data_IF_852361800875
#
_entry.id   IF_852361800875
#
_cell.length_a   1.000
_cell.length_b   1.000
_cell.length_c   1.000
_cell.angle_alpha   90.00
_cell.angle_beta   90.00
_cell.angle_gamma   90.00
#
_symmetry.space_group_name_H-M   'P 1'
#
loop_
_entity.id
_entity.type
_entity.pdbx_description
1 polymer ?
#
# COMPACT_ATOMS: atom_id res chain seq x y z
N UNK A 1 -11.52 14.95 -2.61
CA UNK A 1 -10.95 14.01 -2.53
C UNK A 1 -12.69 12.64 -2.34
N UNK A 2 -12.12 11.20 -2.97
CA UNK A 2 -12.74 10.43 -3.25
C UNK A 2 -12.79 9.48 -2.19
N UNK A 3 -13.39 8.57 -1.79
CA UNK A 3 -13.16 7.96 -0.29
C UNK A 3 -13.59 6.21 -0.75
N UNK A 4 -12.88 5.00 0.18
CA UNK A 4 -13.42 3.97 -0.20
C UNK A 4 -13.51 3.54 1.38
N UNK A 5 -15.22 2.57 1.20
CA UNK A 5 -15.07 1.87 2.64
C UNK A 5 -14.93 0.60 3.14
N UNK A 6 -14.39 0.37 4.06
CA UNK A 6 -14.16 -0.86 4.44
C UNK A 6 -14.69 -1.62 6.06
N UNK A 7 -15.31 -2.48 5.86
CA UNK A 7 -15.66 -3.00 7.07
C UNK A 7 -14.59 -3.34 8.30
N UNK A 8 -15.39 -3.19 9.40
CA UNK A 8 -14.67 -3.08 10.45
C UNK A 8 -14.66 -4.76 11.30
N UNK A 9 -13.90 -4.86 12.49
CA UNK A 9 -14.33 -5.98 13.17
C UNK A 9 -15.46 -6.23 14.37
N UNK A 10 -15.99 -4.80 14.53
CA UNK A 10 -17.16 -4.82 14.98
C UNK A 10 -18.26 -4.85 14.32
N UNK A 11 -18.22 -4.60 12.89
CA UNK A 11 -19.32 -5.27 12.11
C UNK A 11 -19.97 -3.66 11.69
N UNK A 12 -19.17 -2.60 11.74
CA UNK A 12 -19.28 -1.11 11.07
C UNK A 12 -18.47 -1.08 10.24
N UNK A 13 -18.26 0.45 9.61
CA UNK A 13 -17.58 0.68 8.44
C UNK A 13 -16.67 1.94 9.01
N UNK A 14 -15.34 1.75 8.27
CA UNK A 14 -14.32 2.59 7.73
C UNK A 14 -14.15 2.94 6.91
N UNK A 15 -14.20 4.43 6.79
CA UNK A 15 -14.04 5.37 5.29
C UNK A 15 -12.53 5.81 5.29
N UNK A 16 -12.03 5.77 3.92
CA UNK A 16 -10.48 5.95 3.93
C UNK A 16 -10.51 6.77 2.65
N UNK A 17 -9.52 7.91 2.43
CA UNK A 17 -9.12 8.11 1.32
C UNK A 17 -8.68 7.36 0.33
N UNK A 18 -9.41 7.84 -1.18
CA UNK A 18 -8.92 6.65 -2.37
C UNK A 18 -7.31 6.92 -2.90
N UNK A 19 -6.84 7.61 -2.02
CA UNK A 19 -5.52 8.06 -2.52
C UNK A 19 -4.79 8.09 -0.90
N UNK A 20 -3.96 6.45 -0.81
CA UNK A 20 -3.33 6.65 0.22
C UNK A 20 -1.36 6.86 0.15
N UNK A 21 -1.03 7.71 1.57
CA UNK A 21 0.32 8.10 1.61
C UNK A 21 1.53 7.06 2.01
N UNK A 22 1.82 7.01 1.11
CA UNK A 22 2.63 5.50 1.74
C UNK A 22 4.18 6.26 2.62
N UNK A 23 4.20 5.55 3.24
CA UNK A 23 5.53 6.05 4.67
C UNK A 23 6.59 5.55 4.19
N UNK A 24 6.78 4.36 3.55
CA UNK A 24 8.21 3.98 3.33
C UNK A 24 9.56 4.66 3.07
N UNK A 25 9.32 5.62 2.54
CA UNK A 25 10.88 6.92 2.43
C UNK A 25 10.10 7.72 3.25
N UNK A 26 9.89 7.90 4.46
CA UNK A 26 8.92 8.81 5.12
C UNK A 26 10.50 9.74 5.68
N UNK A 27 11.32 8.24 6.27
CA UNK A 27 12.46 7.98 7.09
C UNK A 27 13.80 9.28 5.99
N UNK A 28 13.81 9.06 5.00
CA UNK A 28 14.50 9.54 3.92
C UNK A 28 14.08 11.14 4.22
N UNK A 29 13.01 11.86 3.97
CA UNK A 29 12.09 12.88 3.86
C UNK A 29 12.70 13.67 5.20
N UNK A 30 12.68 12.70 6.06
CA UNK A 30 12.79 13.15 8.09
C UNK A 30 14.45 13.39 8.09
N UNK A 31 15.32 13.05 7.41
CA UNK A 31 16.66 13.26 7.13
C UNK A 31 16.68 13.83 6.27
N UNK A 32 15.97 15.12 5.27
CA UNK A 32 16.39 15.95 4.39
C UNK A 32 16.25 16.72 4.81
N UNK A 33 14.58 16.94 5.41
CA UNK A 33 14.07 18.05 5.59
C UNK A 33 13.89 18.68 7.13
N UNK A 34 14.04 17.31 8.03
CA UNK A 34 13.92 17.76 9.56
C UNK A 34 12.61 17.29 9.97
N UNK A 35 12.06 17.56 11.28
CA UNK A 35 10.76 17.12 11.60
C UNK A 35 9.90 18.26 11.03
N UNK A 36 9.84 19.24 11.37
CA UNK A 36 9.14 20.51 10.72
C UNK A 36 8.62 20.37 9.32
N UNK A 37 9.57 20.06 8.64
CA UNK A 37 9.44 19.70 7.39
C UNK A 37 8.95 18.79 6.33
N UNK A 38 9.18 17.14 7.43
CA UNK A 38 8.26 16.38 7.42
C UNK A 38 6.95 16.53 8.04
N UNK A 39 6.50 17.48 8.85
CA UNK A 39 5.49 17.82 9.30
C UNK A 39 4.31 18.17 7.93
N UNK A 40 5.05 19.41 7.48
CA UNK A 40 4.53 20.49 6.43
C UNK A 40 4.29 19.11 5.01
N UNK A 41 5.01 18.19 4.59
CA UNK A 41 4.94 17.41 4.06
C UNK A 41 3.65 16.60 3.99
N UNK A 42 3.39 16.14 5.63
CA UNK A 42 1.96 15.60 5.87
C UNK A 42 1.06 16.25 5.58
N UNK A 43 1.46 17.56 6.25
CA UNK A 43 0.02 18.70 5.93
C UNK A 43 -0.49 18.87 4.77
N UNK A 44 0.47 18.95 4.03
CA UNK A 44 0.08 19.51 2.22
C UNK A 44 -0.90 17.83 1.63
N UNK A 45 -0.37 16.69 2.28
CA UNK A 45 -1.50 15.37 1.55
C UNK A 45 -2.69 15.96 1.97
N UNK A 46 -3.08 16.03 3.67
CA UNK A 46 -3.83 16.19 4.64
C UNK A 46 -4.60 17.62 4.08
N UNK A 47 -4.36 18.80 3.40
CA UNK A 47 -4.91 20.01 3.37
C UNK A 47 -5.36 19.92 2.06
N UNK A 48 -5.12 18.42 0.86
CA UNK A 48 -5.99 18.68 -0.17
C UNK A 48 -6.80 16.97 -0.67
N UNK A 49 -7.30 16.82 1.27
CA UNK A 49 -8.00 15.76 1.67
C UNK A 49 -7.65 14.60 1.54
N UNK A 50 -6.40 13.85 1.70
CA UNK A 50 -6.10 12.87 1.71
C UNK A 50 -6.02 12.60 3.42
N UNK A 51 -6.25 11.58 4.09
CA UNK A 51 -7.04 10.83 5.51
C UNK A 51 -6.18 9.93 5.66
N UNK A 52 -5.37 8.76 4.90
CA UNK A 52 -5.00 7.71 4.90
C UNK A 52 -3.61 7.77 4.93
N UNK A 53 -2.55 7.16 5.34
CA UNK A 53 -1.33 6.99 5.55
C UNK A 53 -0.99 5.18 5.68
N UNK A 54 -0.62 4.60 5.28
CA UNK A 54 0.37 3.41 4.85
C UNK A 54 1.88 3.69 4.96
N UNK A 55 1.95 2.58 6.08
CA UNK A 55 3.08 2.35 7.19
C UNK A 55 3.85 0.74 7.06
N UNK A 56 4.74 0.39 8.19
CA UNK A 56 4.56 -1.01 8.21
C UNK A 56 5.66 -0.60 9.46
N UNK A 57 6.15 -1.86 10.36
CA UNK A 57 6.82 -2.03 11.45
C UNK A 57 8.02 -1.98 11.06
N UNK A 58 8.50 -2.63 9.73
CA UNK A 58 10.22 -2.57 9.97
C UNK A 58 10.04 -1.33 9.03
N UNK A 59 9.34 -0.11 8.60
CA UNK A 59 9.84 0.87 7.49
C UNK A 59 10.66 2.02 8.55
N UNK A 60 11.46 2.24 7.81
CA UNK A 60 12.71 3.35 7.83
C UNK A 60 13.63 2.47 8.50
N UNK A 61 13.80 1.20 8.41
CA UNK A 61 15.29 0.69 8.98
C UNK A 61 15.42 -0.55 8.07
N UNK A 62 15.50 -0.89 6.44
CA UNK A 62 15.64 -1.91 6.00
C UNK A 62 17.02 -2.24 5.59
N UNK A 63 17.66 -1.38 5.87
CA UNK A 63 19.14 -2.09 6.01
C UNK A 63 19.92 -2.86 7.37
N UNK A 64 18.99 -1.89 8.31
CA UNK A 64 19.56 -1.96 10.04
C UNK A 64 18.47 -2.43 10.74
N UNK A 65 18.16 -3.34 11.69
CA UNK A 65 17.36 -3.43 12.06
C UNK A 65 17.44 -2.50 13.60
N UNK A 66 18.22 -1.46 13.38
CA UNK A 66 18.07 -0.18 14.70
C UNK A 66 17.13 0.95 14.59
N UNK A 67 16.67 0.91 12.97
CA UNK A 67 15.76 2.13 12.59
C UNK A 67 14.25 1.44 12.05
N UNK A 68 14.46 0.12 12.75
CA UNK A 68 12.66 -0.53 12.73
C UNK A 68 11.53 0.41 12.90
N UNK A 69 11.11 0.95 12.34
CA UNK A 69 9.71 1.24 12.81
C UNK A 69 9.94 3.33 13.01
N UNK A 70 11.13 3.52 12.62
CA UNK A 70 11.49 4.62 12.41
C UNK A 70 10.28 5.91 11.71
N UNK A 71 9.26 5.14 10.77
CA UNK A 71 8.42 5.65 10.24
C UNK A 71 7.29 5.73 11.03
N UNK A 72 6.77 4.91 11.65
CA UNK A 72 5.61 4.39 13.14
C UNK A 72 5.94 5.98 13.98
N UNK A 73 7.41 6.33 14.47
CA UNK A 73 7.87 6.84 15.43
C UNK A 73 7.44 8.33 14.73
N UNK A 74 7.61 8.83 13.57
CA UNK A 74 7.47 10.13 12.95
C UNK A 74 5.93 10.18 13.08
N UNK A 75 5.51 9.08 12.12
CA UNK A 75 3.92 9.67 12.75
C UNK A 75 3.28 9.83 14.30
N UNK A 76 4.01 8.83 14.90
CA UNK A 76 3.39 9.52 16.60
C UNK A 76 3.81 10.37 16.31
N UNK A 77 4.64 11.42 16.43
CA UNK A 77 5.36 12.46 16.98
C UNK A 77 4.07 13.89 16.30
N UNK A 78 3.83 13.53 14.76
CA UNK A 78 3.31 14.15 13.58
C UNK A 78 1.37 14.45 14.50
N UNK A 79 1.48 12.89 14.79
CA UNK A 79 -0.12 13.08 15.19
C UNK A 79 -0.25 13.92 16.58
N UNK A 80 0.45 13.51 17.30
CA UNK A 80 0.66 14.44 18.39
C UNK A 80 0.37 15.26 18.27
N UNK A 81 1.87 15.95 17.55
CA UNK A 81 1.81 17.55 17.47
C UNK A 81 0.31 18.43 16.85
N UNK A 82 -0.19 17.60 15.83
CA UNK A 82 -1.46 18.12 14.78
C UNK A 82 -2.81 17.84 15.58
N UNK A 83 -2.24 17.22 16.72
CA UNK A 83 -3.72 16.54 17.91
C UNK A 83 -4.90 15.75 16.42
N UNK A 84 -4.26 14.94 15.31
CA UNK A 84 -5.56 14.18 14.84
C UNK A 84 -5.16 12.94 14.92
N UNK A 85 -5.82 12.39 15.82
CA UNK A 85 -5.91 10.88 16.16
C UNK A 85 -6.99 10.25 15.71
N UNK A 86 -7.58 10.99 15.39
CA UNK A 86 -9.62 10.67 14.88
C UNK A 86 -9.35 11.13 13.29
N UNK A 87 -8.88 11.76 13.15
CA UNK A 87 -8.71 12.46 11.38
C UNK A 87 -7.65 11.66 10.41
N UNK A 88 -6.70 10.93 11.00
CA UNK A 88 -5.49 10.41 9.99
C UNK A 88 -5.60 9.34 10.31
N UNK A 89 -6.01 8.03 9.77
CA UNK A 89 -5.64 6.79 9.23
C UNK A 89 -4.85 6.59 9.20
N UNK A 90 -4.25 5.08 10.09
CA UNK A 90 -3.02 4.52 9.79
C UNK A 90 -3.39 2.89 9.67
N UNK A 91 -2.59 2.92 8.57
CA UNK A 91 -2.17 1.32 7.74
C UNK A 91 -1.01 1.18 8.82
N UNK A 92 -0.67 0.28 9.61
CA UNK A 92 0.63 -0.29 9.17
C UNK A 92 0.43 -2.27 9.55
N UNK A 93 1.77 -2.72 9.64
CA UNK A 93 1.97 -4.15 9.09
C UNK A 93 2.94 -5.06 10.17
N UNK A 94 2.63 -6.02 10.32
CA UNK A 94 3.88 -6.70 10.76
C UNK A 94 3.79 -8.26 10.32
N UNK A 95 4.66 -9.25 11.10
CA UNK A 95 5.39 -10.42 10.01
C UNK A 95 5.91 -10.54 8.89
N UNK A 96 6.54 -9.50 8.75
CA UNK A 96 7.50 -9.21 7.52
C UNK A 96 8.78 -10.02 8.15
N UNK A 97 9.13 -10.66 7.13
CA UNK A 97 10.26 -12.14 7.26
C UNK A 97 11.80 -11.42 7.58
N UNK A 98 12.48 -12.06 8.41
CA UNK A 98 13.92 -11.73 8.92
C UNK A 98 14.50 -11.33 7.89
N UNK A 99 14.91 -10.25 7.81
CA UNK A 99 15.88 -10.06 6.53
C UNK A 99 17.75 -10.18 6.80
N UNK A 100 17.72 -11.18 7.77
CA UNK A 100 19.21 -11.57 8.20
C UNK A 100 19.91 -11.86 7.07
N UNK A 101 19.60 -12.12 6.09
CA UNK A 101 20.35 -12.52 4.84
C UNK A 101 19.77 -11.40 3.97
N UNK A 102 20.24 -10.68 2.56
CA UNK A 102 19.99 -10.37 1.14
C UNK A 102 19.47 -11.51 0.66
N UNK A 103 19.53 -12.42 0.45
CA UNK A 103 19.21 -13.88 -0.03
C UNK A 103 17.72 -13.77 0.28
N UNK A 104 17.01 -13.39 -0.69
CA UNK A 104 15.34 -13.73 -0.77
C UNK A 104 14.96 -15.03 -0.99
N UNK A 105 15.92 -16.21 -1.28
CA UNK A 105 15.75 -17.27 -1.62
C UNK A 105 15.74 -17.78 0.00
N UNK A 106 16.15 -17.26 0.91
CA UNK A 106 16.22 -17.45 2.21
C UNK A 106 15.07 -16.74 3.14
N UNK A 107 14.48 -16.65 2.79
CA UNK A 107 13.29 -16.06 3.67
C UNK A 107 13.21 -16.31 4.67
N UNK A 108 12.99 -16.38 6.09
CA UNK A 108 12.14 -17.01 7.09
C UNK A 108 10.98 -16.20 7.65
N UNK A 109 10.04 -17.06 7.18
CA UNK A 109 8.96 -16.01 7.16
C UNK A 109 8.35 -16.02 9.44
N UNK A 110 7.84 -14.96 9.97
CA UNK A 110 8.00 -15.06 10.99
C UNK A 110 5.93 -14.64 11.45
N UNK A 111 5.93 -15.64 10.85
CA UNK A 111 4.42 -16.33 10.86
C UNK A 111 3.96 -16.93 12.03
N UNK A 112 4.65 -16.77 13.34
CA UNK A 112 4.16 -17.61 14.51
C UNK A 112 3.69 -16.62 14.96
N UNK A 113 2.60 -17.09 16.46
CA UNK A 113 1.64 -16.41 17.17
C UNK A 113 2.85 -15.17 17.34
N UNK A 114 3.25 -15.88 18.10
CA UNK A 114 4.06 -14.83 19.03
C UNK A 114 5.07 -13.77 18.26
N UNK A 115 5.02 -13.97 17.36
CA UNK A 115 6.02 -12.74 16.38
C UNK A 115 5.00 -11.72 15.69
N UNK A 116 4.44 -12.46 15.06
CA UNK A 116 2.91 -11.73 14.72
C UNK A 116 1.98 -10.70 15.61
N UNK A 117 1.74 -11.07 17.21
CA UNK A 117 1.46 -10.21 17.98
C UNK A 117 2.25 -9.65 19.02
N UNK A 118 3.71 -9.96 18.27
CA UNK A 118 4.72 -8.93 19.30
C UNK A 118 4.82 -8.06 18.39
N UNK A 119 4.91 -8.20 17.01
CA UNK A 119 4.73 -6.58 16.30
C UNK A 119 3.91 -5.97 16.12
N UNK A 120 2.11 -6.76 16.51
CA UNK A 120 0.98 -5.83 16.81
C UNK A 120 1.52 -4.45 17.55
N UNK A 121 1.82 -5.60 18.60
CA UNK A 121 1.67 -4.23 20.07
C UNK A 121 2.90 -3.97 20.13
N UNK A 122 3.85 -4.01 19.28
CA UNK A 122 5.26 -2.81 19.52
C UNK A 122 4.71 -2.24 18.47
N UNK A 123 3.88 -2.22 17.38
CA UNK A 123 3.32 -1.17 16.30
C UNK A 123 2.52 -0.14 17.22
N UNK A 124 1.87 -0.58 17.83
CA UNK A 124 0.33 -0.14 18.81
C UNK A 124 0.97 0.46 20.01
N UNK A 125 1.95 0.64 20.58
CA UNK A 125 2.91 0.89 21.16
C UNK A 125 3.61 2.12 20.91
N UNK A 126 4.15 1.70 19.76
CA UNK A 126 4.98 3.23 18.90
C UNK A 126 4.02 4.33 18.15
N UNK A 127 2.85 3.60 17.94
CA UNK A 127 2.26 4.52 16.81
C UNK A 127 1.32 5.59 18.38
N UNK A 128 0.92 5.28 19.56
CA UNK A 128 0.63 5.90 20.49
C UNK A 128 -0.84 6.42 20.11
N UNK A 129 -1.98 5.88 19.16
CA UNK A 129 -2.95 7.06 18.43
C UNK A 129 -4.03 6.60 19.31
N UNK A 130 -3.89 5.08 19.82
CA UNK A 130 -5.30 4.37 20.28
C UNK A 130 -5.41 3.38 19.44
N UNK A 131 -6.74 2.99 18.71
CA UNK A 131 -7.06 1.74 18.25
C UNK A 131 -6.29 1.71 16.42
N UNK A 132 -5.50 1.20 16.23
CA UNK A 132 -4.79 0.85 14.81
C UNK A 132 -5.57 0.87 13.80
N UNK A 133 -6.19 1.61 12.78
CA UNK A 133 -7.52 1.67 11.73
C UNK A 133 -7.33 0.45 11.05
N UNK A 134 -6.24 0.51 10.58
CA UNK A 134 -5.78 -1.18 9.68
C UNK A 134 -4.65 -1.91 9.99
N UNK A 135 -5.15 -2.77 10.20
CA UNK A 135 -3.51 -3.81 10.78
C UNK A 135 -3.69 -5.09 9.81
N UNK A 136 -2.02 -5.26 8.99
CA UNK A 136 -2.03 -6.17 7.95
C UNK A 136 -1.07 -7.17 7.88
N UNK A 137 -1.23 -8.69 7.92
CA UNK A 137 -0.07 -9.15 7.51
C UNK A 137 0.38 -8.95 6.37
N UNK A 138 1.97 -8.72 6.53
CA UNK A 138 2.69 -7.97 5.55
C UNK A 138 3.19 -8.98 4.38
N UNK A 139 3.18 -10.48 4.74
CA UNK A 139 3.62 -11.40 3.97
C UNK A 139 2.34 -12.53 4.19
N UNK A 140 2.49 -13.66 2.99
CA UNK A 140 1.94 -14.73 3.28
C UNK A 140 2.42 -15.75 4.01
N UNK A 141 2.53 -17.10 4.49
CA UNK A 141 3.14 -18.14 5.16
C UNK A 141 2.61 -19.00 4.49
N UNK A 142 2.53 -20.02 3.22
CA UNK A 142 2.27 -20.74 2.13
C UNK A 142 1.97 -22.09 3.03
N UNK A 143 3.04 -22.39 3.87
CA UNK A 143 3.29 -23.63 4.71
C UNK A 143 2.31 -24.06 6.03
N UNK A 144 1.84 -21.96 6.33
CA UNK A 144 0.82 -22.56 7.56
C UNK A 144 -0.65 -22.92 6.99
N UNK A 145 -1.56 -23.34 8.07
CA UNK A 145 -2.68 -23.64 7.28
C UNK A 145 -3.46 -21.63 7.70
N UNK A 146 -4.30 -21.54 6.41
CA UNK A 146 -5.07 -20.53 6.79
C UNK A 146 -5.82 -19.95 8.07
N UNK A 147 -6.29 -21.55 8.61
CA UNK A 147 -7.08 -21.77 9.77
C UNK A 147 -6.04 -21.20 11.07
N UNK A 148 -4.78 -21.34 10.66
CA UNK A 148 -4.48 -21.27 12.28
C UNK A 148 -3.80 -18.90 12.07
N UNK A 149 -3.19 -18.87 10.62
CA UNK A 149 -3.08 -17.27 10.16
C UNK A 149 -4.65 -16.74 10.58
N UNK A 150 -6.16 -16.76 10.47
CA UNK A 150 -7.40 -16.58 10.90
C UNK A 150 -7.06 -16.47 12.23
N UNK A 151 -7.22 -17.46 12.84
CA UNK A 151 -6.76 -17.53 14.87
C UNK A 151 -5.91 -16.42 14.70
N UNK A 152 -4.97 -15.98 14.78
CA UNK A 152 -4.23 -15.14 15.33
C UNK A 152 -4.56 -13.30 14.85
N UNK A 153 -5.16 -13.13 13.71
CA UNK A 153 -6.23 -12.07 13.29
C UNK A 153 -7.61 -12.10 14.11
N UNK A 154 -8.24 -13.00 14.59
CA UNK A 154 -9.14 -13.03 15.63
C UNK A 154 -8.58 -12.43 17.06
N UNK A 155 -7.81 -12.96 17.18
CA UNK A 155 -7.15 -12.67 18.52
C UNK A 155 -6.60 -11.24 18.74
N UNK A 156 -6.08 -10.66 17.80
CA UNK A 156 -6.20 -9.29 17.48
C UNK A 156 -7.03 -8.58 17.14
N UNK A 157 -8.13 -8.95 16.82
CA UNK A 157 -9.53 -8.05 16.12
C UNK A 157 -10.33 -7.99 17.70
N UNK A 158 -10.04 -9.18 19.03
CA UNK A 158 -10.56 -9.28 19.99
C UNK A 158 -9.88 -8.32 20.85
N UNK A 159 -8.88 -7.72 20.80
CA UNK A 159 -8.15 -6.93 21.86
C UNK A 159 -8.99 -5.66 22.04
N UNK A 160 -9.79 -4.84 20.60
CA UNK A 160 -10.92 -4.07 20.80
C UNK A 160 -9.37 -3.03 19.82
N UNK A 161 -7.79 -3.31 20.03
CA UNK A 161 -6.92 -2.00 19.39
C UNK A 161 -7.02 -1.94 17.95
N UNK A 162 -7.92 -2.48 17.24
CA UNK A 162 -8.01 -2.81 15.84
C UNK A 162 -8.96 -2.63 15.48
N UNK A 163 -9.36 -1.48 14.36
CA UNK A 163 -10.69 -1.59 13.53
C UNK A 163 -10.85 -2.39 12.28
N UNK A 164 -9.81 -2.34 11.12
CA UNK A 164 -10.25 -3.31 10.02
C UNK A 164 -8.93 -4.44 10.36
N UNK A 165 -9.26 -5.57 9.55
CA UNK A 165 -8.29 -6.73 9.48
C UNK A 165 -8.02 -6.66 8.03
N UNK A 166 -6.54 -6.52 7.49
CA UNK A 166 -6.05 -6.85 6.68
C UNK A 166 -5.36 -8.06 6.19
N UNK A 167 -4.82 -8.17 4.72
CA UNK A 167 -3.31 -8.77 4.40
C UNK A 167 -2.59 -8.03 3.45
N UNK A 168 -1.41 -8.10 2.98
CA UNK A 168 -0.80 -7.76 2.13
C UNK A 168 -0.11 -8.94 1.33
N UNK A 169 0.20 -9.09 0.54
CA UNK A 169 0.50 -10.58 -0.49
C UNK A 169 0.00 -11.32 -0.80
N UNK A 170 -1.11 -12.02 -0.26
CA UNK A 170 -1.84 -12.91 -0.03
C UNK A 170 -2.07 -13.57 -1.09
N UNK A 171 -2.28 -14.61 -1.92
CA UNK A 171 -3.20 -14.85 -3.06
C UNK A 171 -4.60 -14.44 -2.69
N UNK A 172 -5.66 -14.35 -3.68
CA UNK A 172 -6.71 -14.11 -3.20
C UNK A 172 -7.89 -15.34 -2.73
N UNK A 173 -7.05 -16.33 -3.80
CA UNK A 173 -7.82 -18.05 -2.91
C UNK A 173 -7.76 -17.84 -1.72
N UNK A 174 -6.58 -17.77 -1.01
CA UNK A 174 -6.61 -17.72 -0.02
C UNK A 174 -7.21 -17.02 1.33
N UNK A 175 -7.60 -15.32 0.88
CA UNK A 175 -7.88 -14.57 1.59
C UNK A 175 -9.71 -15.24 1.39
N UNK A 176 -10.37 -15.60 0.41
CA UNK A 176 -11.77 -16.34 0.51
C UNK A 176 -12.17 -17.56 1.26
N UNK A 177 -10.65 -18.41 1.42
CA UNK A 177 -10.72 -19.45 2.56
C UNK A 177 -10.84 -19.29 3.76
N UNK A 178 -9.49 -17.75 3.92
CA UNK A 178 -9.64 -17.31 5.18
C UNK A 178 -11.34 -17.01 6.18
N UNK A 179 -11.83 -16.05 4.90
CA UNK A 179 -13.12 -15.72 5.22
C UNK A 179 -13.96 -16.27 5.30
N UNK A 180 -14.23 -17.70 4.60
CA UNK A 180 -15.13 -19.01 5.05
C UNK A 180 -15.05 -19.08 6.41
N UNK A 181 -13.66 -19.27 6.59
CA UNK A 181 -13.11 -20.25 8.11
C UNK A 181 -14.15 -19.19 9.24
N UNK A 182 -13.36 -17.91 8.99
CA UNK A 182 -13.41 -16.61 10.05
C UNK A 182 -15.44 -17.11 10.07
N UNK A 183 -16.05 -16.66 8.86
CA UNK A 183 -17.61 -16.80 9.00
C UNK A 183 -18.27 -17.97 9.80
N UNK A 184 -17.40 -19.34 9.69
CA UNK A 184 -18.22 -20.30 10.01
C UNK A 184 -17.69 -20.61 11.45
N UNK A 185 -16.72 -19.42 12.17
CA UNK A 185 -16.18 -19.58 13.65
C UNK A 185 -16.66 -18.16 14.42
N UNK A 186 -17.55 -17.26 13.68
CA UNK A 186 -17.84 -16.10 14.05
C UNK A 186 -16.64 -14.91 14.17
N UNK A 187 -15.12 -15.09 13.63
CA UNK A 187 -14.62 -14.38 13.35
C UNK A 187 -14.17 -13.49 12.72
N UNK A 188 -13.32 -12.53 13.08
CA UNK A 188 -13.16 -11.20 12.03
C UNK A 188 -12.58 -11.44 10.47
N UNK A 189 -13.68 -11.39 9.90
CA UNK A 189 -12.80 -11.25 8.30
C UNK A 189 -11.87 -10.37 8.16
N UNK A 190 -11.02 -10.61 6.92
CA UNK A 190 -9.99 -10.27 6.33
C UNK A 190 -10.78 -8.94 5.12
N UNK A 191 -10.75 -7.90 5.32
CA UNK A 191 -11.93 -6.90 4.56
C UNK A 191 -10.81 -6.15 3.77
N UNK A 192 -9.61 -5.78 3.42
CA UNK A 192 -9.10 -5.20 2.31
C UNK A 192 -7.82 -6.35 1.97
N UNK A 193 -6.92 -6.20 1.64
CA UNK A 193 -6.18 -6.98 0.67
C UNK A 193 -5.12 -5.53 -0.21
N UNK A 194 -3.90 -6.36 0.39
CA UNK A 194 -2.68 -4.94 -0.41
C UNK A 194 -2.31 -5.90 -1.07
N UNK A 195 -1.87 -5.18 -2.46
CA UNK A 195 -1.05 -5.90 -3.55
C UNK A 195 -0.48 -5.12 -4.49
N UNK A 196 -0.08 -5.69 -5.31
CA UNK A 196 1.46 -5.11 -6.46
C UNK A 196 0.24 -4.11 -7.41
N UNK A 197 0.46 -3.35 -7.84
CA UNK A 197 -1.09 -3.44 -8.87
C UNK A 197 -0.33 -1.64 -9.30
N UNK A 198 -0.30 -1.48 -10.56
CA UNK A 198 -0.14 0.19 -11.40
C UNK A 198 -0.66 -0.18 -12.55
N UNK A 199 -0.94 0.95 -13.04
CA UNK A 199 -0.95 0.83 -14.44
C UNK A 199 0.20 -0.08 -15.68
N UNK A 200 1.62 0.34 -14.99
CA UNK A 200 2.47 -0.34 -15.82
C UNK A 200 2.77 -1.93 -15.14
N UNK A 201 2.90 -2.58 -16.05
CA UNK A 201 2.93 -4.44 -16.60
C UNK A 201 4.43 -4.27 -15.57
N UNK A 202 4.26 -4.97 -14.60
CA UNK A 202 6.06 -5.94 -14.01
C UNK A 202 4.76 -7.39 -13.77
N UNK A 203 6.13 -8.19 -13.51
CA UNK A 203 5.59 -9.60 -12.83
C UNK A 203 6.93 -10.64 -11.88
N UNK A 204 6.16 -11.24 -10.82
CA UNK A 204 7.52 -11.63 -10.37
C UNK A 204 8.98 -11.99 -10.95
N UNK A 205 9.16 -12.69 -11.95
CA UNK A 205 10.07 -12.88 -12.56
C UNK A 205 11.47 -11.48 -12.12
N UNK A 206 10.63 -10.89 -13.08
CA UNK A 206 11.02 -9.21 -12.75
C UNK A 206 11.65 -8.37 -11.60
N UNK A 207 10.65 -8.69 -10.99
CA UNK A 207 10.84 -8.07 -9.23
C UNK A 207 11.68 -9.42 -8.49
N UNK A 208 12.18 -10.42 -8.76
CA UNK A 208 13.14 -11.89 -7.44
C UNK A 208 12.52 -11.88 -6.79
N UNK A 209 11.04 -11.69 -6.47
CA UNK A 209 10.40 -11.56 -5.06
C UNK A 209 8.90 -12.65 -5.09
N UNK A 210 9.06 -13.74 -4.91
CA UNK A 210 8.20 -14.37 -5.40
C UNK A 210 6.84 -14.55 -4.12
N UNK A 211 7.14 -14.20 -3.20
CA UNK A 211 6.27 -13.93 -2.83
C UNK A 211 5.48 -12.46 -2.30
N UNK A 212 5.63 -11.80 -3.20
CA UNK A 212 4.38 -10.90 -3.82
C UNK A 212 3.50 -11.29 -4.75
N UNK A 213 2.24 -10.71 -4.42
CA UNK A 213 1.19 -11.19 -5.12
C UNK A 213 0.71 -9.29 -6.05
N UNK A 214 1.07 -9.99 -7.33
CA UNK A 214 1.25 -8.96 -8.49
C UNK A 214 0.24 -8.62 -9.25
N UNK A 215 -0.68 -7.56 -9.28
CA UNK A 215 -2.33 -8.30 -10.31
C UNK A 215 -1.62 -8.32 -11.86
N UNK A 216 -2.50 -9.28 -12.68
CA UNK A 216 -2.40 -10.13 -13.86
C UNK A 216 -3.56 -10.02 -14.00
N UNK A 217 -3.40 -10.18 -15.44
CA UNK A 217 -5.30 -10.27 -15.88
C UNK A 217 -6.03 -11.66 -15.45
N UNK A 218 -5.36 -12.64 -15.00
CA UNK A 218 -6.02 -13.66 -14.59
C UNK A 218 -6.34 -13.03 -13.07
N UNK A 219 -5.75 -12.71 -12.13
CA UNK A 219 -5.95 -12.56 -10.51
C UNK A 219 -7.14 -10.67 -10.78
N UNK A 220 -6.78 -10.49 -12.26
CA UNK A 220 -7.88 -9.31 -11.88
C UNK A 220 -9.42 -9.57 -12.21
N UNK A 221 -9.66 -10.70 -13.45
CA UNK A 221 -10.89 -11.41 -13.44
C UNK A 221 -11.37 -11.94 -12.46
N UNK A 222 -9.97 -12.65 -11.47
CA UNK A 222 -10.95 -13.22 -10.09
C UNK A 222 -11.62 -12.32 -8.97
N UNK A 223 -10.57 -10.98 -9.22
CA UNK A 223 -11.30 -9.70 -8.11
C UNK A 223 -12.27 -9.28 -8.63
N UNK A 224 -12.62 -8.90 -9.78
CA UNK A 224 -13.98 -8.43 -10.69
C UNK A 224 -15.50 -9.23 -9.78
N UNK A 225 -15.25 -10.70 -9.45
CA UNK A 225 -15.87 -11.12 -8.90
C UNK A 225 -16.47 -11.60 -7.39
N UNK A 226 -14.83 -11.00 -6.62
CA UNK A 226 -14.78 -10.64 -4.83
C UNK A 226 -15.28 -9.41 -4.68
N UNK A 227 -15.95 -9.78 -3.94
CA UNK A 227 -16.26 -8.53 -2.79
C UNK A 227 -14.88 -8.24 -1.71
N UNK A 228 -13.44 -7.79 -2.14
CA UNK A 228 -12.53 -7.75 -1.72
C UNK A 228 -12.13 -6.19 -2.18
N UNK A 229 -12.06 -5.31 -1.50
CA UNK A 229 -11.31 -4.16 -2.01
C UNK A 229 -9.85 -4.42 -1.79
N UNK A 230 -8.95 -3.43 -2.86
CA UNK A 230 -8.04 -3.31 -2.93
C UNK A 230 -6.81 -2.25 -1.87
N UNK A 231 -5.92 -2.02 -2.04
CA UNK A 231 -4.70 -0.94 -1.55
C UNK A 231 -3.47 -1.40 -2.29
N UNK A 232 -3.42 -0.66 -3.23
CA UNK A 232 -2.42 -1.03 -4.31
C UNK A 232 -0.84 0.07 -3.88
N UNK A 233 -0.02 -1.15 -3.51
CA UNK A 233 1.45 -0.53 -3.28
C UNK A 233 2.35 -0.70 -4.97
N UNK A 234 3.26 0.14 -4.99
CA UNK A 234 4.04 0.49 -6.31
C UNK A 234 3.09 1.03 -7.46
N UNK A 235 2.10 1.81 -6.76
CA UNK A 235 0.86 1.95 -7.77
C UNK A 235 1.75 3.19 -9.17
N UNK A 236 2.27 3.89 -8.54
CA UNK A 236 2.93 4.80 -9.74
C UNK A 236 4.74 4.21 -10.58
N UNK A 237 4.34 2.81 -10.51
CA UNK A 237 5.62 1.99 -11.22
C UNK A 237 7.37 2.80 -11.27
N UNK A 238 7.35 3.39 -9.54
CA UNK A 238 8.51 3.36 -9.25
C UNK A 238 8.71 5.22 -9.96
N UNK A 239 7.64 6.03 -10.50
CA UNK A 239 8.00 7.15 -11.35
C UNK A 239 8.21 7.25 -12.90
N UNK A 240 7.84 5.76 -13.26
CA UNK A 240 8.39 5.38 -14.72
C UNK A 240 7.68 6.22 -15.78
N UNK A 241 6.75 6.85 -15.47
CA UNK A 241 5.84 7.42 -16.70
C UNK A 241 6.32 9.06 -16.24
N UNK A 242 6.31 9.56 -15.03
CA UNK A 242 6.58 10.81 -14.96
C UNK A 242 7.94 11.29 -14.85
N UNK A 243 9.04 10.15 -14.55
CA UNK A 243 10.47 10.49 -15.13
C UNK A 243 10.35 10.28 -16.50
N UNK A 244 9.77 9.51 -17.72
CA UNK A 244 10.08 9.15 -19.01
C UNK A 244 9.47 10.99 -19.68
N UNK A 245 8.71 11.69 -18.92
CA UNK A 245 7.83 12.71 -19.08
C UNK A 245 8.35 13.64 -19.25
N UNK A 246 9.65 13.97 -18.06
CA UNK A 246 10.12 15.19 -17.60
C UNK A 246 11.89 14.59 -18.35
N UNK A 247 11.67 13.59 -19.00
CA UNK A 247 13.48 13.27 -19.47
C UNK A 247 14.46 13.18 -18.94
N UNK A 248 13.95 12.94 -17.30
CA UNK A 248 14.77 12.23 -16.79
C UNK A 248 15.92 11.08 -17.13
N UNK A 249 15.28 10.23 -18.34
CA UNK A 249 15.57 9.40 -19.18
C UNK A 249 14.60 8.63 -20.07
N UNK A 250 15.35 8.02 -21.77
CA UNK A 250 14.58 8.09 -22.77
C UNK A 250 13.87 6.18 -22.23
N UNK A 251 13.13 6.06 -23.04
CA UNK A 251 12.49 4.66 -23.25
C UNK A 251 13.55 3.60 -23.35
N UNK A 252 14.70 3.79 -23.95
CA UNK A 252 15.63 3.04 -24.42
C UNK A 252 16.65 2.64 -23.00
N UNK A 253 16.71 3.57 -21.92
CA UNK A 253 17.40 3.67 -20.52
C UNK A 253 16.68 2.96 -19.82
N UNK A 254 15.33 2.71 -19.81
CA UNK A 254 14.41 1.62 -18.87
C UNK A 254 14.83 0.65 -18.60
N UNK A 255 15.42 0.26 -19.24
CA UNK A 255 16.23 -1.33 -19.12
C UNK A 255 17.27 -1.25 -17.76
N UNK A 256 18.15 -0.59 -17.68
CA UNK A 256 19.10 0.15 -16.94
C UNK A 256 18.06 0.84 -15.51
N UNK A 257 17.47 2.04 -15.98
CA UNK A 257 17.10 2.69 -14.72
C UNK A 257 15.62 2.59 -14.01
N UNK A 258 15.18 1.53 -14.72
CA UNK A 258 14.41 1.29 -13.80
C UNK A 258 13.47 -0.28 -14.68
N UNK A 259 14.50 -1.41 -14.23
CA UNK A 259 14.43 -2.76 -15.17
C UNK A 259 13.12 -3.61 -14.61
N UNK A 260 12.71 -3.32 -13.25
CA UNK A 260 11.38 -4.20 -13.03
C UNK A 260 9.86 -3.68 -14.37
N UNK A 261 10.23 -2.78 -14.67
CA UNK A 261 9.48 -2.40 -15.74
C UNK A 261 9.89 -2.21 -17.67
N UNK A 262 10.61 -2.49 -17.94
CA UNK A 262 11.35 -2.98 -18.81
C UNK A 262 10.83 -3.76 -20.16
N UNK A 263 9.09 -3.75 -20.29
CA UNK A 263 8.60 -4.81 -21.32
C UNK A 263 7.86 -3.74 -22.21
N UNK A 264 7.72 -4.10 -23.10
CA UNK A 264 7.49 -3.39 -24.20
C UNK A 264 5.81 -3.30 -24.43
N UNK A 265 4.82 -3.90 -23.32
CA UNK A 265 3.50 -3.51 -23.00
C UNK A 265 3.53 -2.14 -22.33
N UNK A 266 4.62 -1.93 -21.60
CA UNK A 266 5.03 -0.54 -20.94
C UNK A 266 5.27 0.96 -21.44
N UNK A 267 6.15 0.27 -22.90
CA UNK A 267 6.16 1.38 -24.39
C UNK A 267 4.95 1.58 -25.27
N UNK A 268 4.44 0.65 -25.16
CA UNK A 268 2.99 1.10 -25.36
C UNK A 268 1.69 1.95 -24.97
N UNK A 269 1.92 1.39 -23.54
CA UNK A 269 1.42 2.60 -22.26
C UNK A 269 1.62 3.63 -22.00
N UNK A 270 3.00 3.78 -22.39
CA UNK A 270 3.70 5.04 -22.61
C UNK A 270 3.43 6.03 -23.50
N UNK A 271 3.20 5.90 -24.88
CA UNK A 271 2.86 6.21 -25.66
C UNK A 271 1.16 7.05 -25.40
N UNK A 272 0.31 6.02 -24.76
CA UNK A 272 -1.42 6.52 -25.00
C UNK A 272 -1.08 7.86 -23.25
N UNK A 273 -0.32 7.71 -22.38
CA UNK A 273 0.12 8.02 -21.19
C UNK A 273 0.00 9.34 -21.70
N UNK A 274 1.25 9.54 -22.92
CA UNK A 274 1.61 10.80 -23.66
C UNK A 274 0.86 11.49 -23.90
N UNK A 275 -0.52 10.50 -24.90
CA UNK A 275 -1.53 11.06 -25.65
C UNK A 275 -2.38 12.35 -24.44
N UNK A 276 -2.80 11.52 -23.47
CA UNK A 276 -3.41 11.97 -22.42
C UNK A 276 -3.10 13.10 -21.73
N UNK A 277 -1.76 13.49 -21.67
CA UNK A 277 -0.57 14.49 -21.09
C UNK A 277 -0.62 15.26 -22.05
N UNK A 278 -1.46 15.19 -23.19
CA UNK A 278 -1.04 16.44 -24.23
C UNK A 278 -2.45 17.66 -23.63
N UNK A 279 -3.18 17.10 -23.12
CA UNK A 279 -4.26 18.06 -22.76
C UNK A 279 -3.92 18.64 -21.66
N UNK A 280 -4.11 20.35 -21.23
CA UNK A 280 -3.54 21.32 -20.26
C UNK A 280 -3.73 20.16 -19.03
N UNK A 281 -3.24 20.42 -17.86
CA UNK A 281 -3.31 20.39 -16.55
C UNK A 281 -3.25 18.57 -16.41
N UNK A 282 -3.21 17.62 -17.34
CA UNK A 282 -2.77 16.47 -16.58
C UNK A 282 -1.42 16.21 -17.12
N UNK A 283 -1.25 15.37 -15.91
CA UNK A 283 0.02 14.52 -15.22
C UNK A 283 -0.12 13.17 -15.99
N UNK A 284 1.37 12.70 -15.81
CA UNK A 284 1.26 11.57 -15.96
C UNK A 284 1.11 10.64 -14.64
N UNK A 285 1.53 11.15 -13.44
CA UNK A 285 0.71 10.67 -12.36
C UNK A 285 -0.45 10.55 -12.15
N UNK A 286 -1.42 11.52 -12.74
CA UNK A 286 -2.72 11.78 -12.68
C UNK A 286 -3.84 10.67 -13.60
N UNK A 287 -3.17 10.57 -14.75
CA UNK A 287 -3.61 9.32 -15.56
C UNK A 287 -3.60 8.38 -14.95
N UNK A 288 -2.24 7.54 -14.41
CA UNK A 288 -1.45 5.82 -13.91
C UNK A 288 -2.64 5.71 -12.63
N UNK A 289 -2.41 6.68 -11.85
CA UNK A 289 -3.31 6.58 -10.52
C UNK A 289 -5.13 6.74 -10.58
N UNK A 290 -5.80 7.78 -11.94
CA UNK A 290 -6.89 7.69 -12.43
C UNK A 290 -7.50 6.12 -12.34
N UNK A 291 -6.50 5.43 -13.54
CA UNK A 291 -6.66 4.27 -14.06
C UNK A 291 -7.17 3.29 -12.62
N UNK A 292 -6.31 3.29 -11.84
CA UNK A 292 -6.71 2.52 -10.32
C UNK A 292 -7.77 2.88 -9.50
N UNK A 293 -8.45 4.57 -9.15
CA UNK A 293 -9.44 5.06 -8.87
C UNK A 293 -10.49 4.58 -9.59
N UNK A 294 -10.34 4.69 -10.74
CA UNK A 294 -12.05 4.54 -11.25
C UNK A 294 -12.28 3.35 -12.04
N UNK A 295 -11.30 2.14 -11.52
CA UNK A 295 -11.40 1.04 -11.78
C UNK A 295 -12.66 0.28 -11.13
N UNK A 296 -13.21 -0.61 -12.26
CA UNK A 296 -14.13 -1.31 -11.43
C UNK A 296 -14.11 -2.45 -10.32
N UNK A 297 -12.72 -2.93 -10.50
CA UNK A 297 -12.17 -3.53 -8.64
C UNK A 297 -11.92 -2.26 -8.39
N UNK A 298 -12.92 -1.72 -6.45
CA UNK A 298 -12.55 -0.85 -5.40
C UNK A 298 -10.95 -0.63 -5.05
N UNK A 299 -9.78 0.07 -5.55
CA UNK A 299 -8.72 0.35 -5.15
C UNK A 299 -8.81 1.61 -4.67
N UNK A 300 -7.64 1.50 -3.75
CA UNK A 300 -7.03 2.66 -3.03
C UNK A 300 -5.37 2.47 -3.38
N UNK A 301 -4.80 3.69 -4.86
CA UNK A 301 -3.73 2.98 -4.70
C UNK A 301 -2.81 4.07 -3.72
N UNK A 302 -1.61 3.36 -2.95
CA UNK A 302 -0.35 3.75 -1.99
C UNK A 302 0.34 4.60 -3.16
N UNK A 303 0.40 5.64 -2.61
CA UNK A 303 1.71 7.09 -3.62
C UNK A 303 2.60 7.07 -2.97
N UNK A 304 3.99 6.99 -3.47
CA UNK A 304 5.50 7.32 -3.23
C UNK A 304 5.94 8.54 -3.35
N UNK A 305 5.45 9.50 -2.99
CA UNK A 305 6.02 11.29 -3.24
C UNK A 305 7.32 11.30 -2.18
N UNK A 306 8.27 12.05 -3.06
CA UNK A 306 9.22 12.23 -2.19
C UNK A 306 9.06 14.61 -1.75
N UNK A 307 8.03 14.86 -2.75
CA UNK A 307 7.96 16.64 -2.51
C UNK A 307 6.65 16.48 -2.47
N UNK A 308 5.85 17.84 -1.71
CA UNK A 308 4.83 18.85 -2.06
C UNK A 308 4.21 18.36 -3.34
N UNK A 309 4.84 18.50 -3.95
CA UNK A 309 4.44 18.84 -5.80
C UNK A 309 4.20 17.46 -6.08
N UNK A 310 5.03 16.55 -5.98
CA UNK A 310 4.60 15.33 -6.23
C UNK A 310 2.76 14.50 -5.54
N UNK A 311 3.01 15.34 -4.32
CA UNK A 311 1.55 14.66 -3.73
C UNK A 311 0.36 15.73 -4.06
N UNK A 312 0.95 17.20 -4.84
CA UNK A 312 -0.45 17.39 -5.22
C UNK A 312 -0.31 16.98 -6.79
N UNK A 313 -0.09 16.44 -7.12
CA UNK A 313 -0.07 15.88 -9.07
C UNK A 313 -1.10 14.43 -8.40
N UNK A 314 -0.63 13.72 -7.63
CA UNK A 314 -1.29 12.80 -7.20
C UNK A 314 -2.49 12.85 -6.39
N UNK A 315 -2.42 14.01 -5.91
CA UNK A 315 -4.41 13.65 -5.37
C UNK A 315 -4.92 14.70 -6.25
N UNK A 316 -4.67 14.83 -7.76
CA UNK A 316 -5.27 15.31 -8.61
C UNK A 316 -6.05 14.38 -9.59
N UNK A 317 -5.41 12.72 -9.28
CA UNK A 317 -5.92 11.53 -9.90
C UNK A 317 -7.93 11.48 -9.66
N UNK A 318 -8.56 11.50 -8.59
CA UNK A 318 -9.52 11.32 -8.43
C UNK A 318 -10.50 12.18 -9.17
N UNK A 319 -10.10 13.31 -9.72
CA UNK A 319 -11.00 14.28 -10.76
C UNK A 319 -10.92 13.97 -11.95
N UNK A 320 -10.35 13.23 -12.09
CA UNK A 320 -9.71 12.40 -13.74
C UNK A 320 -10.77 11.01 -13.62
N UNK A 321 -11.83 11.20 -14.31
CA UNK A 321 -12.22 9.60 -14.52
C UNK A 321 -11.46 9.26 -16.18
N UNK A 322 -11.52 8.18 -15.79
CA UNK A 322 -10.70 7.30 -17.44
C UNK A 322 -11.70 5.59 -16.94
N UNK A 323 -11.98 5.64 -18.12
CA UNK A 323 -12.55 4.07 -18.48
C UNK A 323 -11.37 3.00 -18.71
N UNK A 324 -11.84 1.76 -18.38
CA UNK A 324 -11.52 0.76 -18.89
C UNK A 324 -10.27 0.54 -20.13
N UNK A 325 -11.27 0.74 -20.89
CA UNK A 325 -11.34 1.09 -22.52
C UNK A 325 -10.62 1.98 -22.97
N UNK A 326 -10.51 3.52 -22.11
CA UNK A 326 -9.66 4.15 -23.06
C UNK A 326 -8.35 4.22 -22.69
N UNK A 327 -7.54 2.93 -21.29
CA UNK A 327 -6.59 2.47 -20.66
C UNK A 327 -6.10 1.53 -21.26
N UNK A 328 -7.02 1.09 -22.56
CA UNK A 328 -6.63 -0.28 -22.96
C UNK A 328 -5.71 -0.62 -23.97
#
# INVERSE_FOLDING_TARGET
MKHMTLKTVDGGTLSISKIVLGTSSLHTIWRTLGEEGTFRYIDRFRALGGDTVDTGRTYGGEMDQISFGLCEAILSRYIKSRRCENELHIITKGGFPDLDTRDLSMIRFRMTREAVLGDFYTSYDRLQKGPIDIYMLHRDAPEKPVSYMMDILDEIAKTGLVKVIGVSNWPLSRILEGNAYARSKGQAEIAVSEIMWSYAYTDVAARNDRTLSIMDDALYQQYLSAPIPIISFSSQARGLFSLLYQGAYTWDEVAEKNRWYAFEDNRLRWLKVKEYCARPGISPAAVILAYLTSNPVECAPIIGCMTENEIADSLSAPDLTLTPEELR
#
